data_IF_953593996257
#
_entry.id   IF_953593996257
#
_cell.length_a   1.000
_cell.length_b   1.000
_cell.length_c   1.000
_cell.angle_alpha   90.00
_cell.angle_beta   90.00
_cell.angle_gamma   90.00
#
_symmetry.space_group_name_H-M   'P 1'
#
loop_
_entity.id
_entity.type
_entity.pdbx_description
1 polymer ?
#
# COMPACT_ATOMS: atom_id res chain seq x y z
N UNK A 1 87.80 0.39 72.80
CA UNK A 1 87.36 -0.73 71.93
C UNK A 1 85.81 -0.73 72.01
N UNK A 2 85.11 -1.01 73.15
CA UNK A 2 84.11 -1.06 73.17
C UNK A 2 83.24 0.45 72.83
N UNK A 3 83.81 1.41 73.00
CA UNK A 3 83.01 2.86 72.99
C UNK A 3 82.94 2.99 70.93
N UNK A 4 84.30 2.85 70.68
CA UNK A 4 84.33 2.91 68.99
C UNK A 4 83.33 2.05 68.28
N UNK A 5 83.19 1.02 68.68
CA UNK A 5 82.02 -0.14 68.31
C UNK A 5 80.24 0.99 68.29
N UNK A 6 80.36 1.11 69.45
CA UNK A 6 79.10 1.52 69.75
C UNK A 6 78.78 3.15 68.95
N UNK A 7 79.58 3.54 68.99
CA UNK A 7 79.53 5.30 68.15
C UNK A 7 79.60 4.96 66.68
N UNK A 8 79.84 4.15 65.83
CA UNK A 8 79.58 3.54 64.88
C UNK A 8 78.18 2.89 64.99
N UNK A 9 78.26 1.96 65.51
CA UNK A 9 76.46 1.42 65.35
C UNK A 9 75.58 2.90 65.38
N UNK A 10 75.97 3.73 66.61
CA UNK A 10 74.99 4.68 66.60
C UNK A 10 74.68 5.76 65.49
N UNK A 11 76.10 5.86 64.51
CA UNK A 11 75.84 6.64 63.35
C UNK A 11 75.34 5.96 62.21
N UNK A 12 75.27 4.74 62.20
CA UNK A 12 75.21 3.64 60.82
C UNK A 12 73.60 3.83 61.54
N UNK A 13 72.81 3.91 62.82
CA UNK A 13 71.49 4.08 63.19
C UNK A 13 70.60 5.51 62.66
N UNK A 14 71.62 6.28 62.92
CA UNK A 14 71.11 7.72 62.46
C UNK A 14 71.32 7.82 61.21
N UNK A 15 72.36 7.59 60.43
CA UNK A 15 72.07 7.32 58.94
C UNK A 15 71.17 6.58 57.80
N UNK A 16 70.69 5.06 58.74
CA UNK A 16 69.42 4.67 57.97
C UNK A 16 68.39 5.32 58.07
N UNK A 17 68.15 5.53 59.51
CA UNK A 17 66.84 6.58 59.83
C UNK A 17 66.77 7.72 58.89
N UNK A 18 67.65 8.73 58.31
CA UNK A 18 67.72 9.49 57.54
C UNK A 18 67.59 8.91 55.96
N UNK A 19 67.76 8.00 55.82
CA UNK A 19 67.64 7.27 54.30
C UNK A 19 66.20 6.43 54.39
N UNK A 20 65.47 6.35 55.30
CA UNK A 20 64.07 6.24 55.27
C UNK A 20 63.31 7.44 55.16
N UNK A 21 63.82 8.56 56.36
CA UNK A 21 62.77 9.77 56.46
C UNK A 21 62.92 10.26 54.89
N UNK A 22 64.26 10.14 53.79
CA UNK A 22 64.38 10.92 52.56
C UNK A 22 63.27 9.63 51.54
N UNK A 23 63.09 8.42 51.74
CA UNK A 23 62.44 7.65 51.36
C UNK A 23 60.95 7.54 51.20
N UNK A 24 60.79 7.78 52.61
CA UNK A 24 59.41 8.46 52.79
C UNK A 24 58.46 9.48 52.29
N UNK A 25 59.44 10.57 52.22
CA UNK A 25 59.11 11.93 51.40
C UNK A 25 59.42 11.71 49.76
N UNK A 26 60.60 10.55 49.70
CA UNK A 26 60.34 10.50 48.19
C UNK A 26 58.89 9.60 47.27
N UNK A 27 58.29 9.01 48.77
CA UNK A 27 56.78 8.10 48.48
C UNK A 27 56.25 9.45 48.55
N UNK A 28 55.75 10.88 48.46
CA UNK A 28 55.56 11.70 47.67
C UNK A 28 54.27 11.52 46.77
N UNK A 29 52.82 11.31 46.66
CA UNK A 29 52.06 10.59 45.47
C UNK A 29 52.83 11.00 44.14
N UNK A 30 52.96 10.58 43.12
CA UNK A 30 53.35 11.14 41.91
C UNK A 30 51.84 11.85 40.97
N UNK A 31 51.33 11.52 41.42
CA UNK A 31 49.74 12.20 40.88
C UNK A 31 49.27 13.26 41.42
N UNK A 32 49.20 14.57 40.86
CA UNK A 32 48.85 15.98 40.99
C UNK A 32 47.22 15.58 40.17
N UNK A 33 46.52 15.25 40.85
CA UNK A 33 45.21 15.92 40.15
C UNK A 33 44.70 17.41 40.10
N UNK A 34 44.83 17.71 38.18
CA UNK A 34 45.20 18.74 38.04
C UNK A 34 43.80 19.27 37.68
N UNK A 35 42.64 18.50 37.49
CA UNK A 35 41.17 18.90 37.53
C UNK A 35 40.71 17.65 37.48
N UNK A 36 39.28 17.76 37.74
CA UNK A 36 38.37 16.63 38.45
C UNK A 36 38.26 15.80 37.15
N UNK A 37 37.54 14.49 36.88
CA UNK A 37 36.68 14.48 35.31
C UNK A 37 35.30 14.78 34.98
N UNK A 38 35.69 15.81 33.79
CA UNK A 38 34.41 16.31 33.41
C UNK A 38 33.12 15.45 33.00
N UNK A 39 32.55 15.57 33.33
CA UNK A 39 31.51 14.67 32.52
C UNK A 39 30.67 14.84 31.18
N UNK A 40 31.46 14.54 30.40
CA UNK A 40 31.04 15.08 28.96
C UNK A 40 29.53 14.41 28.90
N UNK A 41 28.78 14.70 28.67
CA UNK A 41 27.51 14.74 27.84
C UNK A 41 27.64 13.90 26.55
N UNK A 42 26.90 13.15 26.41
CA UNK A 42 26.43 12.13 25.00
C UNK A 42 27.21 12.89 23.94
N UNK A 43 28.27 12.70 23.53
CA UNK A 43 28.52 13.19 22.07
C UNK A 43 28.27 12.58 20.82
N UNK A 44 27.88 11.43 21.22
CA UNK A 44 26.97 10.52 20.10
C UNK A 44 25.79 9.60 20.06
N UNK A 45 24.64 9.37 19.92
CA UNK A 45 24.07 9.57 18.89
C UNK A 45 23.55 11.16 18.51
N UNK A 46 23.77 12.10 18.42
CA UNK A 46 22.57 13.63 18.45
C UNK A 46 20.97 13.27 18.10
N UNK A 47 20.02 12.98 19.16
CA UNK A 47 18.96 12.51 18.99
C UNK A 47 18.22 13.57 17.59
N UNK A 48 18.38 14.41 17.46
CA UNK A 48 17.50 15.32 16.32
C UNK A 48 18.22 14.76 14.84
N UNK A 49 19.14 14.05 14.41
CA UNK A 49 19.57 13.67 13.05
C UNK A 49 18.70 12.04 13.46
N UNK A 50 18.95 11.76 14.27
CA UNK A 50 18.28 9.93 15.02
C UNK A 50 16.93 10.07 13.91
N UNK A 51 16.56 11.10 14.69
CA UNK A 51 14.81 11.45 14.29
C UNK A 51 14.42 11.34 12.99
N UNK A 52 15.11 12.86 12.64
CA UNK A 52 14.84 13.00 11.55
C UNK A 52 15.18 12.17 10.25
N UNK A 53 15.79 11.21 10.45
CA UNK A 53 16.64 9.78 9.86
C UNK A 53 14.94 9.19 9.69
N UNK A 54 14.78 8.46 11.21
CA UNK A 54 13.47 7.79 11.44
C UNK A 54 12.61 8.26 10.65
N UNK A 55 11.98 9.56 10.84
CA UNK A 55 10.78 10.06 10.76
C UNK A 55 10.97 9.91 8.63
N UNK A 56 12.13 10.06 7.80
CA UNK A 56 11.85 10.50 6.83
C UNK A 56 11.82 8.40 6.19
N UNK A 57 12.64 7.71 6.75
CA UNK A 57 12.57 6.33 6.40
C UNK A 57 11.39 5.87 6.74
N UNK A 58 10.64 6.27 7.80
CA UNK A 58 9.06 5.92 8.47
C UNK A 58 7.99 6.34 7.29
N UNK A 59 8.76 7.17 6.74
CA UNK A 59 7.67 7.40 5.16
C UNK A 59 8.13 7.14 4.57
N UNK A 60 9.82 7.11 3.89
CA UNK A 60 9.96 6.92 2.55
C UNK A 60 9.82 5.28 2.19
N UNK A 61 9.93 4.53 3.30
CA UNK A 61 9.43 3.27 3.37
C UNK A 61 8.02 2.45 2.46
N UNK A 62 7.29 2.80 3.48
CA UNK A 62 5.81 2.82 2.81
C UNK A 62 5.21 3.01 1.44
N UNK A 63 5.90 4.21 1.02
CA UNK A 63 5.61 4.91 -0.19
C UNK A 63 6.22 3.92 -1.00
N UNK A 64 7.51 3.49 -1.17
CA UNK A 64 8.36 2.79 -1.80
C UNK A 64 7.79 1.36 -2.06
N UNK A 65 7.23 0.79 -1.05
CA UNK A 65 6.76 -0.17 -0.65
C UNK A 65 4.99 -0.58 -1.87
N UNK A 66 4.77 0.52 -1.70
CA UNK A 66 3.45 0.78 -2.14
C UNK A 66 3.50 1.47 -3.79
N UNK A 67 4.41 1.60 -4.33
CA UNK A 67 4.64 2.22 -5.82
C UNK A 67 5.38 1.09 -6.50
N UNK A 68 6.01 0.03 -5.53
CA UNK A 68 6.70 -1.51 -6.17
C UNK A 68 5.61 -2.17 -6.24
N UNK A 69 4.50 -2.31 -5.30
CA UNK A 69 3.06 -3.18 -5.07
C UNK A 69 2.28 -2.47 -6.67
N UNK A 70 2.43 -1.58 -6.44
CA UNK A 70 1.47 -1.06 -8.04
C UNK A 70 2.46 -0.99 -9.29
N UNK A 71 3.21 -0.64 -9.32
CA UNK A 71 4.36 -1.21 -10.60
C UNK A 71 4.23 -2.70 -10.74
N UNK A 72 4.18 -3.91 -10.07
CA UNK A 72 4.05 -4.88 -10.16
C UNK A 72 2.47 -5.65 -10.54
N UNK A 73 1.29 -4.89 -10.11
CA UNK A 73 0.03 -4.67 -10.57
C UNK A 73 -0.29 -4.60 -12.00
N UNK A 74 -0.53 -6.09 -12.52
CA UNK A 74 -0.89 -5.88 -13.94
C UNK A 74 -2.71 -5.69 -14.45
N UNK A 75 -2.93 -5.24 -13.48
CA UNK A 75 -4.75 -5.43 -13.16
C UNK A 75 -4.96 -4.11 -13.91
N UNK A 76 -5.98 -3.92 -14.87
CA UNK A 76 -6.65 -3.18 -15.45
C UNK A 76 -8.10 -2.40 -14.63
N UNK A 77 -7.11 -1.16 -14.03
CA UNK A 77 -7.63 -0.65 -13.16
C UNK A 77 -8.76 0.29 -13.47
N UNK A 78 -8.74 0.87 -14.78
CA UNK A 78 -9.29 2.22 -15.33
C UNK A 78 -9.63 2.33 -16.65
N UNK A 79 -10.22 3.39 -17.17
CA UNK A 79 -11.02 3.60 -18.73
C UNK A 79 -9.45 4.08 -19.29
N UNK A 80 -8.09 4.58 -18.55
CA UNK A 80 -7.04 4.80 -19.56
C UNK A 80 -6.50 3.85 -19.75
N UNK A 81 -6.62 2.37 -19.10
CA UNK A 81 -5.47 1.56 -19.06
C UNK A 81 -6.57 0.89 -20.32
N UNK A 82 -7.34 0.57 -20.49
CA UNK A 82 -8.47 -0.13 -21.77
C UNK A 82 -7.95 0.84 -23.18
N UNK A 83 -7.88 2.36 -22.89
CA UNK A 83 -7.67 3.02 -23.83
C UNK A 83 -6.62 2.71 -24.44
N UNK A 84 -5.63 2.76 -23.60
CA UNK A 84 -3.79 2.54 -23.59
C UNK A 84 -3.37 0.88 -24.92
N UNK A 85 -4.15 0.12 -24.20
CA UNK A 85 -4.32 -1.00 -24.52
C UNK A 85 -5.41 -1.90 -25.82
N UNK A 86 -5.59 -0.82 -26.18
CA UNK A 86 -6.83 -1.17 -27.09
C UNK A 86 -7.32 -0.02 -27.93
N UNK A 87 -6.99 -0.36 -29.47
CA UNK A 87 -7.73 0.80 -30.68
C UNK A 87 -9.27 0.40 -30.20
N UNK A 88 -9.87 -0.04 -29.66
CA UNK A 88 -11.43 -0.36 -29.95
C UNK A 88 -12.36 0.59 -28.96
N UNK A 89 -13.15 1.02 -29.40
CA UNK A 89 -14.18 2.56 -29.05
C UNK A 89 -14.57 1.89 -27.73
N UNK A 90 -14.37 2.58 -26.76
CA UNK A 90 -14.93 2.15 -25.46
C UNK A 90 -16.59 2.61 -25.42
N UNK A 91 -17.42 1.80 -25.45
CA UNK A 91 -19.15 1.87 -25.09
C UNK A 91 -19.46 2.41 -24.08
N UNK A 92 -18.78 1.96 -22.50
CA UNK A 92 -19.46 2.85 -21.31
C UNK A 92 -18.80 2.11 -20.25
N UNK A 93 -18.51 3.10 -19.31
CA UNK A 93 -17.97 2.53 -17.91
C UNK A 93 -19.01 2.27 -16.87
N UNK A 94 -19.18 0.84 -16.73
CA UNK A 94 -20.75 0.80 -15.91
C UNK A 94 -19.89 0.44 -14.31
N UNK A 95 -20.17 1.29 -13.59
CA UNK A 95 -19.96 1.11 -12.04
C UNK A 95 -20.44 -0.54 -11.41
N UNK A 96 -19.80 -1.17 -10.92
CA UNK A 96 -20.50 -1.96 -9.79
C UNK A 96 -21.00 -1.55 -9.07
N UNK A 97 -22.72 -1.38 -9.14
CA UNK A 97 -23.46 -1.36 -8.02
C UNK A 97 -23.18 -1.98 -6.74
N UNK A 98 -22.96 -0.73 -5.47
CA UNK A 98 -22.72 -1.36 -4.15
C UNK A 98 -23.53 -2.26 -3.95
N UNK A 99 -23.72 -2.72 -2.78
CA UNK A 99 -24.54 -3.75 -2.62
C UNK A 99 -26.31 -3.29 -2.20
N UNK A 100 -26.44 -1.65 -1.83
CA UNK A 100 -27.47 -1.19 -1.78
C UNK A 100 -28.13 -1.37 -3.34
N UNK A 101 -27.70 -1.37 -3.87
CA UNK A 101 -28.95 -1.70 -5.27
C UNK A 101 -29.12 -3.19 -5.86
N UNK A 102 -28.79 -4.49 -4.86
CA UNK A 102 -28.96 -5.62 -5.46
C UNK A 102 -30.89 -5.53 -4.32
N UNK A 103 -31.61 -5.07 -5.21
CA UNK A 103 -32.76 -5.54 -5.35
C UNK A 103 -32.91 -6.93 -6.05
N UNK A 104 -33.48 -7.98 -5.61
CA UNK A 104 -33.74 -9.16 -6.14
C UNK A 104 -33.94 -9.55 -7.40
N UNK A 105 -34.10 -8.53 -8.17
CA UNK A 105 -34.12 -8.42 -9.43
C UNK A 105 -32.65 -7.64 -10.28
N UNK A 106 -31.57 -8.32 -10.73
CA UNK A 106 -30.55 -7.82 -11.63
C UNK A 106 -30.67 -6.72 -12.82
N UNK A 107 -31.98 -6.84 -12.61
CA UNK A 107 -32.17 -5.69 -14.01
C UNK A 107 -32.35 -4.37 -13.03
N UNK A 108 -31.53 -3.57 -13.43
CA UNK A 108 -30.98 -2.38 -12.89
C UNK A 108 -31.95 -0.72 -13.92
N UNK A 109 -32.67 -1.26 -15.06
CA UNK A 109 -33.38 -0.34 -15.72
C UNK A 109 -34.54 -0.52 -15.84
N UNK A 110 -35.20 1.17 -15.57
CA UNK A 110 -36.62 1.26 -15.29
C UNK A 110 -37.30 2.43 -16.60
N UNK A 111 -38.40 2.28 -16.73
CA UNK A 111 -39.29 3.10 -17.34
C UNK A 111 -39.18 4.38 -16.66
N UNK A 112 -38.93 6.04 -17.14
CA UNK A 112 -39.34 7.15 -16.57
C UNK A 112 -38.33 7.54 -15.15
N UNK A 113 -36.98 6.46 -14.85
CA UNK A 113 -36.10 7.18 -14.24
C UNK A 113 -35.07 7.14 -14.18
N UNK A 114 -34.19 8.43 -13.50
CA UNK A 114 -32.60 9.12 -14.00
C UNK A 114 -31.91 8.70 -13.02
N UNK A 115 -31.84 7.90 -13.19
CA UNK A 115 -30.58 7.23 -12.03
C UNK A 115 -29.32 7.23 -12.41
N UNK A 116 -28.31 6.87 -12.05
CA UNK A 116 -26.96 7.23 -13.25
C UNK A 116 -26.54 5.35 -13.74
N UNK A 117 -27.10 4.16 -13.52
CA UNK A 117 -26.99 3.30 -14.02
C UNK A 117 -28.01 3.24 -14.86
N UNK A 118 -29.08 4.12 -15.48
CA UNK A 118 -30.09 4.36 -16.64
C UNK A 118 -29.19 5.23 -17.53
N UNK A 119 -28.77 6.04 -16.97
CA UNK A 119 -28.01 7.16 -17.78
C UNK A 119 -27.12 6.22 -18.68
N UNK A 120 -25.94 5.52 -17.84
CA UNK A 120 -25.16 4.42 -18.50
C UNK A 120 -25.56 3.88 -19.37
N UNK A 121 -26.75 2.66 -19.57
CA UNK A 121 -27.46 1.50 -20.07
C UNK A 121 -28.05 2.76 -21.56
N UNK A 122 -28.43 3.96 -21.29
CA UNK A 122 -29.07 4.81 -22.04
C UNK A 122 -28.07 5.24 -23.11
N UNK A 123 -26.96 5.54 -22.30
CA UNK A 123 -25.83 6.21 -22.94
C UNK A 123 -25.37 4.56 -24.27
N UNK A 124 -25.04 3.99 -23.56
CA UNK A 124 -24.07 2.61 -23.86
C UNK A 124 -25.02 2.40 -24.90
N UNK A 125 -26.34 2.12 -24.91
CA UNK A 125 -27.31 1.64 -26.17
C UNK A 125 -27.18 2.91 -27.65
N UNK A 126 -27.13 4.35 -26.97
CA UNK A 126 -27.10 5.33 -27.96
C UNK A 126 -25.70 4.51 -28.55
N UNK A 127 -24.72 5.36 -28.15
CA UNK A 127 -23.27 4.35 -28.66
C UNK A 127 -23.24 3.34 -29.38
N UNK A 128 -23.91 2.63 -29.20
CA UNK A 128 -23.91 1.22 -29.90
C UNK A 128 -25.15 1.56 -31.04
N UNK A 129 -25.90 2.12 -31.33
CA UNK A 129 -26.80 2.27 -32.45
C UNK A 129 -26.05 3.50 -33.42
N UNK A 130 -25.08 4.25 -32.69
CA UNK A 130 -23.67 5.36 -33.68
C UNK A 130 -22.86 4.18 -34.50
N UNK A 131 -22.42 2.57 -34.29
CA UNK A 131 -21.30 2.20 -34.27
C UNK A 131 -22.36 1.31 -35.14
N UNK A 132 -23.34 0.64 -35.28
CA UNK A 132 -24.43 -0.56 -35.56
C UNK A 132 -24.05 0.46 -37.38
N UNK A 133 -24.15 -0.53 -38.35
CA UNK A 133 -24.03 -0.09 -39.55
C UNK A 133 -25.74 -0.29 -39.99
N UNK A 134 -26.19 0.20 -41.05
CA UNK A 134 -28.20 0.16 -41.09
C UNK A 134 -28.02 -1.08 -41.52
N UNK A 135 -29.02 -1.90 -41.03
CA UNK A 135 -28.88 -3.55 -41.03
C UNK A 135 -28.54 -4.62 -40.22
N UNK A 136 -27.26 -4.06 -39.96
CA UNK A 136 -26.53 -4.50 -38.54
C UNK A 136 -28.08 -4.66 -36.86
N UNK A 137 -28.38 -6.36 -36.56
CA UNK A 137 -29.28 -6.39 -35.50
C UNK A 137 -28.66 -7.14 -34.40
N UNK A 138 -27.36 -7.57 -34.89
CA UNK A 138 -27.48 -9.07 -34.10
C UNK A 138 -26.04 -8.47 -32.66
N UNK A 139 -26.00 -8.49 -31.90
CA UNK A 139 -24.95 -8.07 -31.03
C UNK A 139 -24.60 -9.16 -30.22
N UNK A 140 -23.25 -9.51 -30.00
CA UNK A 140 -22.54 -10.25 -29.10
C UNK A 140 -22.17 -10.10 -28.42
N UNK A 141 -22.45 -10.29 -27.16
CA UNK A 141 -21.63 -9.96 -25.96
C UNK A 141 -20.57 -10.92 -24.78
N UNK A 142 -19.83 -10.63 -24.77
CA UNK A 142 -18.51 -11.95 -24.61
C UNK A 142 -17.62 -11.02 -23.40
N UNK A 143 -17.13 -11.79 -22.42
CA UNK A 143 -15.89 -11.40 -21.70
C UNK A 143 -14.39 -12.36 -21.53
N UNK A 144 -13.31 -11.98 -21.06
CA UNK A 144 -12.32 -12.82 -21.11
C UNK A 144 -12.33 -14.17 -19.66
N UNK A 145 -13.09 -13.37 -18.80
CA UNK A 145 -13.24 -14.21 -17.45
C UNK A 145 -14.91 -14.44 -17.09
N UNK A 146 -15.09 -15.46 -16.28
CA UNK A 146 -16.24 -15.72 -16.00
C UNK A 146 -16.49 -14.68 -14.52
N UNK A 147 -17.71 -14.34 -14.78
CA UNK A 147 -17.81 -13.02 -13.53
C UNK A 147 -17.75 -11.60 -14.05
N UNK A 148 -16.85 -11.26 -15.27
CA UNK A 148 -17.03 -9.78 -15.54
C UNK A 148 -18.23 -9.18 -15.80
N UNK A 149 -19.48 -9.59 -15.23
CA UNK A 149 -20.72 -9.16 -15.35
C UNK A 149 -21.26 -9.24 -16.99
N UNK A 150 -21.26 -10.09 -17.67
CA UNK A 150 -21.16 -10.17 -19.03
C UNK A 150 -23.34 -10.20 -19.37
N UNK A 151 -23.30 -11.03 -18.34
CA UNK A 151 -25.22 -11.33 -18.58
C UNK A 151 -25.50 -10.31 -17.78
N UNK A 152 -25.64 -9.51 -16.91
CA UNK A 152 -25.88 -8.39 -16.59
C UNK A 152 -25.76 -7.26 -17.20
N UNK A 153 -24.73 -7.01 -18.02
CA UNK A 153 -24.86 -6.13 -19.11
C UNK A 153 -25.32 -6.29 -20.05
N UNK A 154 -25.91 -7.25 -20.92
CA UNK A 154 -26.55 -8.15 -21.54
C UNK A 154 -28.15 -7.63 -21.34
N UNK A 155 -28.63 -8.24 -20.53
CA UNK A 155 -29.81 -8.44 -20.14
C UNK A 155 -30.25 -6.79 -19.55
N UNK A 156 -29.20 -5.44 -19.29
CA UNK A 156 -30.06 -4.21 -19.12
C UNK A 156 -29.46 -3.73 -20.66
N UNK A 157 -28.70 -3.84 -21.17
CA UNK A 157 -28.47 -3.73 -22.87
C UNK A 157 -29.97 -3.69 -23.56
N UNK A 158 -30.36 -5.61 -23.02
CA UNK A 158 -31.63 -5.77 -23.68
C UNK A 158 -33.04 -4.61 -23.10
N UNK A 159 -32.83 -4.92 -22.17
CA UNK A 159 -34.09 -3.37 -21.70
C UNK A 159 -34.03 -2.69 -22.14
N UNK A 160 -33.08 -1.89 -22.03
CA UNK A 160 -32.21 -0.43 -22.77
C UNK A 160 -33.34 -0.40 -24.25
N UNK A 161 -32.86 -1.12 -24.97
CA UNK A 161 -33.10 -1.50 -26.17
C UNK A 161 -34.87 -1.38 -26.25
N UNK A 162 -35.36 -2.30 -25.54
CA UNK A 162 -37.07 -2.41 -25.18
C UNK A 162 -37.54 -1.26 -24.48
N UNK A 163 -36.92 -0.56 -23.87
CA UNK A 163 -37.57 0.39 -23.54
C UNK A 163 -37.37 1.58 -24.60
N UNK A 164 -36.81 1.59 -24.91
CA UNK A 164 -36.39 2.65 -26.77
C UNK A 164 -38.33 2.03 -27.78
N UNK A 165 -38.84 1.07 -27.27
CA UNK A 165 -39.29 0.53 -28.16
C UNK A 165 -39.20 -0.38 -29.39
N UNK A 166 -37.85 -1.18 -29.46
CA UNK A 166 -37.68 -2.33 -30.33
C UNK A 166 -37.81 -3.67 -29.52
N UNK A 167 -38.10 -4.64 -30.64
CA UNK A 167 -38.67 -5.98 -30.57
C UNK A 167 -37.33 -6.56 -29.89
N UNK A 168 -36.45 -7.16 -29.29
CA UNK A 168 -35.48 -7.51 -28.86
C UNK A 168 -35.44 -8.98 -28.43
N UNK A 169 -34.52 -9.35 -29.40
CA UNK A 169 -34.64 -10.83 -28.49
C UNK A 169 -33.31 -11.44 -27.82
N UNK A 170 -32.98 -11.45 -26.46
CA UNK A 170 -31.95 -11.93 -26.12
C UNK A 170 -31.43 -13.46 -25.50
N UNK A 171 -30.64 -13.98 -26.10
CA UNK A 171 -30.04 -15.37 -26.50
C UNK A 171 -28.89 -15.90 -25.43
N UNK A 172 -29.58 -16.53 -24.66
CA UNK A 172 -28.08 -17.44 -23.25
C UNK A 172 -27.37 -18.23 -24.01
N UNK A 173 -26.05 -17.94 -24.24
CA UNK A 173 -25.65 -19.11 -25.11
C UNK A 173 -24.34 -19.64 -23.75
N UNK A 174 -24.99 -19.16 -22.89
CA UNK A 174 -23.93 -19.79 -21.35
C UNK A 174 -24.34 -21.15 -20.99
N UNK A 175 -23.93 -22.23 -21.53
CA UNK A 175 -24.55 -23.65 -21.63
C UNK A 175 -23.57 -24.61 -19.85
N UNK A 176 -22.89 -23.62 -19.77
CA UNK A 176 -21.80 -24.38 -18.66
C UNK A 176 -22.59 -23.77 -17.11
N UNK A 177 -23.15 -22.43 -17.25
CA UNK A 177 -23.23 -21.77 -16.48
C UNK A 177 -24.53 -20.55 -16.93
N UNK A 178 -25.59 -21.35 -17.07
CA UNK A 178 -26.60 -20.49 -17.16
C UNK A 178 -27.30 -19.43 -15.81
N UNK A 179 -27.47 -18.23 -16.41
CA UNK A 179 -27.74 -17.03 -15.82
C UNK A 179 -29.25 -16.18 -15.89
N UNK A 180 -29.66 -16.44 -17.43
CA UNK A 180 -30.17 -15.26 -17.78
C UNK A 180 -31.59 -15.51 -17.44
N UNK A 181 -32.28 -17.05 -16.76
CA UNK A 181 -33.35 -17.41 -16.28
C UNK A 181 -33.77 -16.47 -14.64
N UNK A 182 -32.64 -16.87 -14.13
CA UNK A 182 -32.50 -16.29 -13.22
C UNK A 182 -32.66 -14.15 -13.02
N UNK A 183 -32.07 -14.18 -13.94
CA UNK A 183 -31.72 -12.68 -14.41
C UNK A 183 -33.26 -11.75 -14.53
N UNK A 184 -34.36 -12.87 -15.38
CA UNK A 184 -35.79 -12.57 -15.43
C UNK A 184 -36.86 -13.04 -14.56
N UNK A 185 -36.42 -13.41 -13.67
CA UNK A 185 -37.08 -14.36 -12.56
C UNK A 185 -38.36 -15.31 -13.47
N UNK A 186 -37.43 -15.96 -14.41
CA UNK A 186 -38.44 -17.32 -15.15
C UNK A 186 -38.10 -18.16 -14.96
N UNK A 187 -39.40 -18.74 -14.49
CA UNK A 187 -39.50 -20.24 -13.64
C UNK A 187 -38.70 -21.55 -15.02
N UNK A 188 -37.79 -22.24 -14.76
CA UNK A 188 -37.09 -23.22 -15.52
C UNK A 188 -38.70 -24.09 -15.54
N UNK A 189 -38.97 -24.55 -16.94
CA UNK A 189 -40.27 -24.99 -17.07
C UNK A 189 -39.58 -26.37 -17.65
#
# INVERSE_FOLDING_TARGET
RQQEVKSGLYLMLLQKREENSISLAATADKGRLLDDPAAGGKISPNNTYVMVIGLFFGLAIPIVILLIIQLLSYKIEGHEDVARLTKLPILADVAVATDAVKNKADIVIHENQNNMMEEIFRSMRTNLLFMMKEGEKVIMCTSTNSGEGKTFNAGNLAMAFALLGKKVLLIGLDIRKPRLGQLFELNDT
#
